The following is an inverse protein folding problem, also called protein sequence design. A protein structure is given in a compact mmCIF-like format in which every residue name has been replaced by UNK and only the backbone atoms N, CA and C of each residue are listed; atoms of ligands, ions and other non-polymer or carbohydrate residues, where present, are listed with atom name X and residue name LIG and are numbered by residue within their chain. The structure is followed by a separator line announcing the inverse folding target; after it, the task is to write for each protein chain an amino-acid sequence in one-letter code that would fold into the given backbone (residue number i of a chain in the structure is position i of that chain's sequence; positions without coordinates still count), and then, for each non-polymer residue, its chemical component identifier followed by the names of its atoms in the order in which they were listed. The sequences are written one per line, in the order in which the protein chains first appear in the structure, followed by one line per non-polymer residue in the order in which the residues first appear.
data_IF_836770810534
#
_entry.id   IF_836770810534
#
_cell.length_a   1.000
_cell.length_b   1.000
_cell.length_c   1.000
_cell.angle_alpha   90.00
_cell.angle_beta   90.00
_cell.angle_gamma   90.00
#
_symmetry.space_group_name_H-M   'P 1'
#
loop_
_entity.id
_entity.type
_entity.pdbx_description
1 polymer ?
#
# COMPACT_ATOMS: atom_id res chain seq x y z
N UNK A 1 -16.04 -9.44 16.34
CA UNK A 1 -14.73 -9.54 15.35
C UNK A 1 -14.63 -10.72 15.92
N UNK A 2 -14.59 -12.33 14.86
CA UNK A 2 -13.79 -13.08 15.35
C UNK A 2 -12.30 -13.04 15.98
N UNK A 3 -11.71 -14.39 16.60
CA UNK A 3 -10.32 -14.23 17.29
C UNK A 3 -9.72 -14.79 16.43
N UNK A 4 -9.56 -14.31 15.02
CA UNK A 4 -8.66 -14.28 13.95
C UNK A 4 -8.04 -13.07 13.83
N UNK A 5 -8.79 -12.07 13.94
CA UNK A 5 -8.82 -10.68 13.52
C UNK A 5 -7.68 -9.99 14.42
N UNK A 6 -7.91 -10.55 15.68
CA UNK A 6 -7.05 -10.24 16.96
C UNK A 6 -5.59 -10.69 16.55
N UNK A 7 -5.15 -11.58 15.83
CA UNK A 7 -4.03 -12.65 15.90
C UNK A 7 -3.45 -11.51 14.34
N UNK A 8 -3.69 -10.62 14.05
CA UNK A 8 -3.24 -9.90 12.64
C UNK A 8 -2.02 -8.69 13.10
N UNK A 9 -2.63 -8.40 14.03
CA UNK A 9 -1.62 -7.24 14.96
C UNK A 9 -0.69 -7.70 15.70
N UNK A 10 -0.80 -8.89 16.00
CA UNK A 10 0.03 -9.51 16.93
C UNK A 10 1.69 -9.44 17.12
N UNK A 11 2.48 -8.60 17.48
CA UNK A 11 4.19 -9.10 16.91
C UNK A 11 4.52 -10.47 17.46
N UNK A 12 5.72 -10.25 16.69
CA UNK A 12 6.68 -12.17 17.17
C UNK A 12 7.03 -11.31 18.55
N UNK A 13 7.59 -12.02 19.64
CA UNK A 13 8.13 -12.15 20.88
C UNK A 13 9.38 -11.67 20.68
N UNK A 14 9.37 -10.37 21.31
CA UNK A 14 10.99 -9.28 20.61
C UNK A 14 11.30 -8.31 19.83
N UNK A 15 10.04 -8.71 19.24
CA UNK A 15 10.05 -7.80 17.43
C UNK A 15 10.19 -6.31 17.72
N UNK A 16 11.04 -5.20 17.34
CA UNK A 16 11.15 -4.12 17.23
C UNK A 16 9.67 -3.33 16.51
N UNK A 17 9.01 -2.45 17.29
CA UNK A 17 8.13 -1.83 16.91
C UNK A 17 7.53 -1.29 15.94
N UNK A 18 6.65 -1.43 15.06
CA UNK A 18 6.17 -0.94 13.76
C UNK A 18 4.65 0.19 14.06
N UNK A 19 3.78 0.63 13.25
CA UNK A 19 3.25 1.29 12.78
C UNK A 19 1.87 0.86 13.11
N UNK A 20 0.52 1.55 13.40
CA UNK A 20 -0.34 0.93 13.08
C UNK A 20 -1.52 1.98 12.33
N UNK A 21 -3.08 1.70 11.97
CA UNK A 21 -3.69 2.64 11.49
C UNK A 21 -4.65 2.23 12.78
N UNK A 22 -4.82 2.74 13.47
CA UNK A 22 -5.30 2.51 15.02
C UNK A 22 -4.98 1.83 15.81
N UNK A 23 -5.01 1.14 17.22
CA UNK A 23 -4.54 0.64 17.65
C UNK A 23 -5.57 -0.40 18.77
N UNK A 24 -4.97 -1.54 19.24
CA UNK A 24 -5.95 -2.65 19.89
C UNK A 24 -7.13 -2.07 20.59
N UNK A 25 -8.55 -1.96 20.40
CA UNK A 25 -10.05 -2.24 20.94
C UNK A 25 -9.78 -0.27 20.47
N UNK A 26 -9.27 0.20 19.53
CA UNK A 26 -9.31 1.33 18.91
C UNK A 26 -8.91 1.69 17.80
N UNK A 27 -9.81 0.66 17.07
CA UNK A 27 -9.23 1.28 15.04
C UNK A 27 -10.62 1.47 14.64
N UNK A 28 -10.36 1.86 13.30
CA UNK A 28 -11.89 2.80 12.60
C UNK A 28 -11.44 1.64 11.33
N UNK A 29 -13.19 1.56 10.66
CA UNK A 29 -13.03 0.96 9.59
C UNK A 29 -12.55 1.76 8.68
N UNK A 30 -11.74 1.31 7.18
CA UNK A 30 -11.45 2.16 6.15
C UNK A 30 -12.97 3.13 5.41
N UNK A 31 -13.97 2.17 4.92
CA UNK A 31 -14.97 2.56 4.98
C UNK A 31 -16.01 4.10 5.86
N UNK A 32 -15.66 3.58 7.47
CA UNK A 32 -15.81 4.69 8.09
C UNK A 32 -14.84 5.97 8.38
N UNK A 33 -13.58 5.60 7.82
CA UNK A 33 -12.92 7.06 8.07
C UNK A 33 -12.98 7.57 6.54
N UNK A 34 -13.50 7.02 5.26
CA UNK A 34 -13.13 7.63 4.05
C UNK A 34 -14.75 8.34 3.92
N UNK A 35 -15.44 7.65 4.72
CA UNK A 35 -17.08 8.59 5.21
C UNK A 35 -16.68 9.76 6.24
N UNK A 36 -15.86 10.05 6.86
CA UNK A 36 -15.02 11.08 7.65
C UNK A 36 -14.89 12.37 6.90
N UNK A 37 -13.66 11.63 6.37
CA UNK A 37 -12.91 12.87 5.21
C UNK A 37 -14.22 13.21 3.91
N UNK A 38 -15.41 12.40 3.68
CA UNK A 38 -15.83 13.36 2.73
C UNK A 38 -17.01 14.13 3.40
N UNK A 39 -16.97 13.94 4.50
CA UNK A 39 -18.02 14.63 5.43
C UNK A 39 -17.87 15.82 5.46
N UNK A 40 -16.60 16.12 5.48
CA UNK A 40 -15.64 17.76 5.27
C UNK A 40 -16.14 18.50 4.36
N UNK A 41 -16.07 19.45 4.97
CA UNK A 41 -16.89 21.18 3.78
C UNK A 41 -15.31 21.29 2.86
N UNK A 42 -14.06 20.78 2.80
CA UNK A 42 -13.47 20.82 2.35
C UNK A 42 -13.49 19.64 1.51
N UNK A 43 -12.13 19.48 0.68
CA UNK A 43 -11.66 18.59 -0.09
C UNK A 43 -9.96 18.22 0.42
N UNK A 44 -9.94 17.27 1.01
CA UNK A 44 -8.45 16.88 1.30
C UNK A 44 -7.41 17.04 -0.11
N UNK A 45 -6.42 17.40 -0.31
CA UNK A 45 -5.26 17.42 -1.16
C UNK A 45 -4.98 16.23 -1.17
N UNK A 46 -4.17 15.47 0.06
CA UNK A 46 -3.57 14.44 0.26
C UNK A 46 -4.02 13.81 1.59
N UNK A 47 -3.66 12.88 1.78
CA UNK A 47 -3.49 11.75 2.79
C UNK A 47 -1.79 11.46 3.17
N UNK A 48 -1.64 11.52 4.23
CA UNK A 48 -0.37 10.56 4.65
C UNK A 48 -0.70 9.43 5.32
N UNK A 49 -0.37 8.67 5.14
CA UNK A 49 -0.58 7.27 6.40
C UNK A 49 0.51 6.83 6.91
N UNK A 50 1.16 7.39 8.30
CA UNK A 50 2.21 7.30 8.75
C UNK A 50 2.04 5.76 9.67
N UNK A 51 1.15 4.66 8.86
CA UNK A 51 0.96 3.46 9.37
C UNK A 51 1.23 2.36 7.88
N UNK A 52 1.11 1.03 9.07
CA UNK A 52 1.74 -0.32 7.85
C UNK A 52 0.56 -0.08 7.02
N UNK A 53 1.03 -0.60 5.97
CA UNK A 53 -0.12 -1.60 4.72
C UNK A 53 -1.36 -0.89 4.36
N UNK A 54 -1.27 0.37 4.45
CA UNK A 54 -1.73 1.52 3.90
C UNK A 54 -2.16 1.53 2.52
N UNK A 55 -0.96 0.98 1.80
CA UNK A 55 -0.91 1.19 0.29
C UNK A 55 -1.25 -0.31 -0.56
N UNK A 56 -2.69 -0.33 0.48
CA UNK A 56 -3.69 -1.29 -0.15
C UNK A 56 -4.56 -0.83 -1.51
N UNK A 57 -4.61 -1.68 -2.51
CA UNK A 57 -5.33 -1.41 -3.35
C UNK A 57 -7.04 -1.33 -3.04
N UNK A 58 -6.95 -2.26 -2.49
CA UNK A 58 -8.69 -1.64 -1.77
C UNK A 58 -9.11 -0.74 -0.65
N UNK A 59 -8.16 -0.60 0.30
CA UNK A 59 -7.95 0.35 0.69
C UNK A 59 -7.88 2.17 0.27
N UNK A 60 -6.91 1.85 -0.82
CA UNK A 60 -7.21 3.26 -1.77
C UNK A 60 -8.36 3.22 -2.55
N UNK A 61 -8.75 2.49 -3.07
CA UNK A 61 -9.62 2.43 -3.81
C UNK A 61 -11.49 3.30 -2.66
N UNK A 62 -11.00 2.62 -1.56
CA UNK A 62 -12.36 3.27 -0.58
C UNK A 62 -12.41 4.86 -0.39
N UNK A 63 -10.71 5.32 -0.69
CA UNK A 63 -10.35 6.38 -0.71
C UNK A 63 -10.58 7.12 -1.81
N UNK A 64 -10.47 7.23 -2.59
CA UNK A 64 -10.21 7.24 -3.88
C UNK A 64 -11.17 8.70 -4.93
N UNK A 65 -12.36 8.86 -3.77
CA UNK A 65 -13.13 10.20 -4.03
C UNK A 65 -13.00 11.29 -2.77
N UNK A 66 -12.10 10.47 -1.82
CA UNK A 66 -12.16 11.73 -0.57
C UNK A 66 -11.14 12.65 -0.44
N UNK A 67 -9.45 11.98 -0.99
CA UNK A 67 -8.40 13.27 -1.72
C UNK A 67 -8.13 12.85 -2.98
N UNK A 68 -7.10 13.87 -3.46
CA UNK A 68 -6.16 13.84 -4.60
C UNK A 68 -5.31 12.56 -4.56
N UNK A 69 -4.44 12.71 -3.68
CA UNK A 69 -3.42 11.50 -3.65
C UNK A 69 -3.45 10.82 -2.01
N UNK A 70 -2.30 10.21 -2.29
CA UNK A 70 -2.47 9.06 -0.93
C UNK A 70 -0.90 9.11 -0.65
N UNK A 71 -0.28 8.90 0.36
CA UNK A 71 1.21 8.52 0.26
C UNK A 71 1.36 7.72 1.96
N UNK A 72 1.66 6.48 1.01
CA UNK A 72 1.07 5.27 2.61
C UNK A 72 2.40 4.12 1.75
N UNK A 73 2.72 3.36 2.38
CA UNK A 73 3.43 2.31 2.95
C UNK A 73 2.75 0.91 2.11
N UNK A 74 3.19 0.03 1.68
CA UNK A 74 2.50 -1.27 1.36
C UNK A 74 3.16 -2.18 2.49
N UNK A 75 4.06 -2.11 3.32
CA UNK A 75 5.16 -2.70 3.94
C UNK A 75 4.82 -2.34 5.64
N UNK A 76 5.57 -2.96 6.31
CA UNK A 76 5.26 -2.46 7.86
C UNK A 76 6.10 -1.24 7.88
N UNK A 77 6.04 0.46 8.10
CA UNK A 77 7.19 0.87 9.00
C UNK A 77 7.18 0.95 10.19
N UNK A 78 8.33 1.17 10.50
CA UNK A 78 9.32 0.81 12.17
C UNK A 78 8.90 2.08 12.89
N UNK A 79 8.75 1.92 14.14
CA UNK A 79 7.74 2.73 14.72
C UNK A 79 8.40 4.50 14.86
N UNK A 80 9.39 4.58 14.58
CA UNK A 80 9.86 5.89 14.29
C UNK A 80 9.14 6.55 13.44
N UNK A 81 8.58 5.95 12.24
CA UNK A 81 7.61 6.54 11.75
C UNK A 81 8.41 7.54 10.69
N UNK A 82 7.68 8.45 9.88
CA UNK A 82 8.02 9.62 8.77
C UNK A 82 9.41 10.19 9.11
N UNK A 83 9.71 10.77 8.64
CA UNK A 83 11.31 11.74 8.83
C UNK A 83 10.79 12.68 8.60
N UNK A 84 9.54 13.74 9.34
CA UNK A 84 8.71 14.74 9.17
C UNK A 84 10.15 16.10 9.37
N UNK A 85 10.83 16.15 10.12
CA UNK A 85 11.72 17.40 9.84
C UNK A 85 12.35 17.28 8.46
N UNK A 86 12.24 16.60 7.52
CA UNK A 86 12.90 16.23 6.21
C UNK A 86 12.04 16.26 5.47
N UNK A 87 10.93 15.97 5.67
CA UNK A 87 9.52 15.26 4.61
C UNK A 87 8.71 17.19 4.64
N UNK A 88 8.91 17.76 5.89
CA UNK A 88 7.91 18.75 6.01
C UNK A 88 8.24 20.00 5.11
N UNK A 89 9.29 20.35 4.56
CA UNK A 89 9.56 21.57 3.48
C UNK A 89 8.74 20.86 2.10
N UNK A 90 8.60 19.62 2.11
CA UNK A 90 7.89 19.16 0.85
C UNK A 90 6.33 19.32 0.32
N UNK A 91 5.77 18.96 1.51
CA UNK A 91 4.67 19.33 2.10
C UNK A 91 3.73 20.70 1.34
N UNK A 92 4.71 22.00 1.58
CA UNK A 92 4.23 23.52 2.00
C UNK A 92 5.29 24.13 1.09
N UNK A 93 5.76 24.01 -0.28
CA UNK A 93 6.45 24.65 -1.01
C UNK A 93 5.71 26.09 -1.27
N UNK A 94 6.39 26.64 -2.01
CA UNK A 94 6.43 28.30 -2.37
C UNK A 94 5.38 28.88 -1.02
N UNK A 95 6.12 28.64 -0.24
CA UNK A 95 5.49 29.64 1.45
C UNK A 95 4.11 28.55 1.25
N UNK A 96 3.97 27.32 1.05
CA UNK A 96 2.67 26.72 1.46
C UNK A 96 1.67 27.09 0.25
N UNK A 97 2.01 27.24 -0.78
CA UNK A 97 0.95 27.41 -1.93
C UNK A 97 1.25 26.33 -2.90
N UNK A 98 2.31 25.44 -2.41
CA UNK A 98 2.48 24.23 -3.41
C UNK A 98 3.26 23.05 -3.05
N UNK A 99 3.16 21.59 -3.17
CA UNK A 99 3.59 20.87 -2.72
C UNK A 99 4.65 19.81 -3.38
N UNK A 100 5.33 19.18 -3.13
CA UNK A 100 6.22 17.88 -3.86
C UNK A 100 6.06 16.75 -2.98
N UNK A 101 4.87 16.08 -3.40
CA UNK A 101 4.58 14.98 -2.98
C UNK A 101 5.68 13.51 -3.43
N UNK A 102 6.26 13.99 -4.47
CA UNK A 102 7.30 13.03 -5.20
C UNK A 102 8.58 13.00 -3.94
N UNK A 103 8.70 14.51 -3.72
CA UNK A 103 9.82 14.39 -2.46
C UNK A 103 9.78 14.41 -1.21
N UNK A 104 8.08 14.08 -1.00
CA UNK A 104 8.35 13.68 0.49
C UNK A 104 8.40 11.94 0.28
N UNK A 105 7.81 11.48 -0.63
CA UNK A 105 8.31 9.99 -0.78
C UNK A 105 10.04 9.82 -0.69
N UNK A 106 10.30 10.44 -1.31
CA UNK A 106 12.49 10.22 -1.72
C UNK A 106 12.53 10.81 0.02
N UNK A 107 11.78 12.23 0.39
CA UNK A 107 12.75 12.02 2.18
C UNK A 107 12.85 10.65 2.72
N UNK A 108 11.72 10.34 2.94
CA UNK A 108 11.21 8.77 3.99
C UNK A 108 12.11 7.58 3.02
N UNK A 109 12.39 7.30 1.96
CA UNK A 109 13.17 6.64 1.62
C UNK A 109 14.21 6.89 1.65
N UNK A 110 14.96 7.86 1.62
CA UNK A 110 16.13 7.90 1.81
C UNK A 110 16.78 8.17 3.01
N UNK A 111 15.87 8.48 4.19
CA UNK A 111 15.57 8.68 5.58
C UNK A 111 15.99 6.77 6.12
N UNK A 112 15.17 6.21 5.38
CA UNK A 112 15.68 4.51 5.86
C UNK A 112 16.33 3.73 5.33
N UNK A 113 17.02 4.56 3.87
CA UNK A 113 18.29 3.86 3.22
C UNK A 113 19.62 4.32 4.15
N UNK A 114 19.38 5.29 4.57
CA UNK A 114 20.47 5.80 4.93
C UNK A 114 21.34 6.08 6.36
N UNK A 115 19.88 6.87 7.13
CA UNK A 115 20.04 7.28 8.13
C UNK A 115 19.25 6.46 9.50
N UNK A 116 18.76 5.70 8.98
CA UNK A 116 17.68 4.78 9.66
C UNK A 116 18.20 3.49 10.65
N UNK A 117 18.84 3.09 11.65
CA UNK A 117 19.11 1.89 11.86
C UNK A 117 18.06 0.67 11.49
N UNK A 118 17.41 0.36 11.40
CA UNK A 118 16.74 -0.59 10.31
C UNK A 118 16.07 0.31 9.23
N UNK A 119 16.52 -0.44 7.61
CA UNK A 119 16.97 -0.03 6.73
C UNK A 119 15.66 -0.68 6.01
N UNK A 120 14.21 0.05 6.57
CA UNK A 120 13.48 -0.78 6.23
C UNK A 120 12.43 0.80 5.46
N UNK A 121 11.69 1.19 4.71
CA UNK A 121 11.55 1.82 4.02
C UNK A 121 10.73 1.05 2.82
N UNK A 122 9.35 1.05 2.52
CA UNK A 122 8.36 0.47 1.31
C UNK A 122 7.53 2.25 1.33
N UNK A 123 7.57 2.64 0.21
CA UNK A 123 6.75 4.11 0.19
C UNK A 123 6.44 4.25 -0.95
N UNK A 124 5.11 4.37 -1.46
CA UNK A 124 4.76 4.89 -2.58
C UNK A 124 3.62 6.47 -2.53
N UNK A 125 3.44 7.10 -3.57
CA UNK A 125 2.33 7.97 -3.97
C UNK A 125 1.63 7.27 -4.54
N UNK A 126 -0.24 7.35 -4.43
CA UNK A 126 -1.15 7.16 -5.04
C UNK A 126 -1.86 8.47 -5.31
N UNK A 127 -2.26 8.50 -7.12
CA UNK A 127 -2.64 9.20 -7.81
C UNK A 127 -4.07 8.53 -7.49
N UNK A 128 -5.24 9.62 -7.06
CA UNK A 128 -6.65 9.25 -6.58
C UNK A 128 -7.22 8.97 -7.82
N UNK A 129 -7.14 10.21 -8.94
CA UNK A 129 -7.91 10.44 -9.85
C UNK A 129 -7.35 9.17 -10.81
N UNK A 130 -6.50 8.28 -10.84
CA UNK A 130 -6.45 7.43 -11.50
C UNK A 130 -6.93 5.73 -11.33
N UNK A 131 -7.12 5.69 -9.97
CA UNK A 131 -8.11 4.71 -9.35
C UNK A 131 -9.22 4.13 -10.24
N UNK A 132 -9.95 5.01 -10.85
CA UNK A 132 -10.93 3.87 -11.76
C UNK A 132 -10.79 3.20 -13.24
N UNK A 133 -8.98 4.43 -13.55
CA UNK A 133 -8.53 3.39 -14.35
C UNK A 133 -7.90 1.92 -14.08
N UNK A 134 -7.43 2.24 -12.84
CA UNK A 134 -6.99 0.65 -12.47
C UNK A 134 -7.92 -0.06 -12.55
N UNK A 135 -9.36 0.32 -11.47
CA UNK A 135 -10.50 -0.35 -11.71
C UNK A 135 -10.63 -1.23 -13.07
N UNK A 136 -10.49 -0.68 -14.18
CA UNK A 136 -11.11 -1.08 -15.34
C UNK A 136 -10.12 -1.68 -16.53
N UNK A 137 -8.59 -1.59 -15.95
CA UNK A 137 -7.24 -2.69 -16.55
C UNK A 137 -7.77 -3.83 -15.41
N UNK A 138 -8.12 -3.76 -14.33
CA UNK A 138 -8.17 -5.23 -13.48
C UNK A 138 -9.08 -5.51 -13.77
N UNK A 139 -10.59 -5.33 -14.38
CA UNK A 139 -11.80 -6.04 -14.65
C UNK A 139 -11.49 -6.87 -16.16
N UNK A 140 -10.72 -6.13 -16.42
CA UNK A 140 -10.41 -6.77 -17.97
C UNK A 140 -9.23 -7.90 -17.82
N UNK A 141 -8.40 -8.01 -16.92
CA UNK A 141 -7.69 -9.11 -16.12
C UNK A 141 -8.06 -10.25 -15.65
N UNK A 142 -8.95 -9.99 -14.65
CA UNK A 142 -10.04 -10.70 -13.77
C UNK A 142 -10.74 -11.47 -15.11
N UNK A 143 -11.31 -10.59 -15.93
CA UNK A 143 -12.19 -11.33 -17.09
C UNK A 143 -11.42 -12.66 -18.03
N UNK A 144 -10.05 -12.08 -17.74
CA UNK A 144 -9.11 -13.23 -18.87
C UNK A 144 -8.41 -14.65 -18.21
N UNK A 145 -8.07 -14.80 -19.32
CA UNK A 145 -7.57 -16.41 -18.52
C UNK A 145 -6.09 -16.30 -17.62
N UNK A 146 -6.59 -17.18 -16.49
CA UNK A 146 -5.60 -17.09 -15.53
C UNK A 146 -4.03 -18.09 -15.55
N UNK A 147 -3.19 -17.54 -15.93
CA UNK A 147 -1.99 -18.46 -16.09
C UNK A 147 -1.36 -18.99 -14.68
N UNK A 148 -1.29 -20.42 -14.49
CA UNK A 148 -0.36 -20.99 -13.68
C UNK A 148 0.78 -20.24 -13.07
N UNK A 149 1.47 -19.69 -11.84
CA UNK A 149 2.49 -19.94 -12.24
C UNK A 149 3.66 -20.20 -10.87
N UNK A 150 4.83 -20.96 -10.84
CA UNK A 150 6.05 -22.03 -9.74
C UNK A 150 6.58 -20.93 -8.81
N UNK A 151 6.81 -19.37 -9.55
CA UNK A 151 7.41 -18.15 -8.63
C UNK A 151 6.92 -17.78 -7.35
N UNK A 152 7.69 -17.61 -6.28
CA UNK A 152 6.93 -17.26 -5.22
C UNK A 152 6.94 -15.64 -5.41
N UNK A 153 5.04 -15.66 -5.03
CA UNK A 153 4.49 -14.09 -5.14
C UNK A 153 5.32 -12.84 -3.95
N UNK A 154 5.83 -11.87 -4.44
CA UNK A 154 5.93 -11.11 -3.20
C UNK A 154 5.34 -10.57 -2.44
N UNK A 155 5.27 -10.75 -1.45
CA UNK A 155 4.24 -10.41 -0.10
C UNK A 155 5.17 -9.25 0.25
N UNK A 156 4.58 -8.55 1.48
CA UNK A 156 4.95 -7.32 2.05
C UNK A 156 4.82 -7.24 3.64
N UNK A 157 4.64 -8.64 3.75
CA UNK A 157 5.23 -8.79 5.68
C UNK A 157 5.72 -10.33 5.67
N UNK A 158 5.65 -10.16 6.95
CA UNK A 158 6.58 -11.67 7.28
C UNK A 158 5.42 -12.82 8.14
N UNK A 159 4.33 -12.99 7.48
CA UNK A 159 3.79 -13.79 8.03
C UNK A 159 4.11 -15.29 7.22
N UNK A 160 3.11 -16.46 8.04
CA UNK A 160 3.71 -17.77 7.47
C UNK A 160 2.34 -17.82 6.21
N UNK A 161 1.79 -17.64 5.98
CA UNK A 161 0.54 -17.71 5.41
C UNK A 161 -0.08 -15.82 5.08
N UNK A 162 0.33 -15.35 3.89
CA UNK A 162 0.18 -13.92 3.69
C UNK A 162 -0.81 -13.21 3.35
N UNK A 163 -0.79 -12.09 3.43
CA UNK A 163 -1.93 -11.27 2.95
C UNK A 163 -1.86 -10.21 1.94
N UNK A 164 -1.07 -9.70 1.94
CA UNK A 164 -0.55 -8.27 1.38
C UNK A 164 0.43 -8.61 0.34
N UNK A 165 -0.09 -8.85 -0.70
CA UNK A 165 1.07 -9.14 -2.07
C UNK A 165 0.73 -8.05 -3.04
N UNK A 166 2.22 -8.28 -3.74
CA UNK A 166 2.97 -6.85 -4.87
C UNK A 166 1.86 -7.17 -5.50
N UNK A 167 0.79 -6.36 -6.33
CA UNK A 167 -0.19 -5.81 -7.38
C UNK A 167 0.37 -6.70 -8.62
N UNK A 168 1.67 -5.68 -8.90
CA UNK A 168 2.08 -5.44 -10.24
C UNK A 168 2.54 -6.85 -10.47
N UNK A 169 3.51 -7.84 -9.61
CA UNK A 169 3.95 -8.84 -9.70
C UNK A 169 2.95 -9.57 -9.71
N UNK A 170 1.71 -9.99 -9.33
CA UNK A 170 1.03 -10.66 -9.63
C UNK A 170 0.61 -10.97 -10.85
N UNK A 171 -0.27 -9.35 -11.45
CA UNK A 171 -0.47 -9.39 -12.81
C UNK A 171 0.75 -10.21 -13.43
N UNK A 172 2.13 -9.43 -13.33
CA UNK A 172 3.08 -10.38 -14.41
C UNK A 172 2.75 -11.80 -14.09
N UNK A 173 2.68 -12.20 -13.27
CA UNK A 173 2.88 -14.07 -13.11
C UNK A 173 1.39 -14.70 -13.81
N UNK A 174 0.46 -13.91 -13.21
CA UNK A 174 -1.06 -14.54 -13.62
C UNK A 174 -1.65 -13.96 -14.90
N UNK A 175 -1.64 -13.20 -15.09
CA UNK A 175 -2.15 -12.78 -16.48
C UNK A 175 -1.85 -13.13 -17.72
N UNK A 176 -1.85 -14.08 -18.93
CA UNK A 176 -1.34 -14.57 -20.07
C UNK A 176 -1.27 -13.86 -21.07
N UNK A 177 -2.12 -12.67 -20.79
CA UNK A 177 -2.48 -11.11 -22.19
C UNK A 177 -1.17 -10.43 -22.32
N UNK A 178 -0.12 -10.24 -22.68
CA UNK A 178 0.82 -9.76 -23.11
C UNK A 178 0.31 -7.99 -22.88
N UNK A 179 -0.81 -7.70 -23.81
CA UNK A 179 -1.30 -6.44 -24.32
C UNK A 179 -2.01 -6.14 -23.04
N UNK A 180 -2.54 -6.90 -21.94
CA UNK A 180 -3.01 -6.90 -20.60
C UNK A 180 -2.28 -6.16 -19.73
N UNK A 181 -1.10 -6.50 -19.73
CA UNK A 181 0.65 -7.08 -19.01
C UNK A 181 0.34 -5.08 -19.14
N UNK A 182 0.77 -4.64 -20.33
CA UNK A 182 1.51 -3.70 -20.87
C UNK A 182 0.46 -2.30 -20.55
N UNK A 183 -0.54 -2.76 -20.64
CA UNK A 183 -1.83 -1.88 -20.08
C UNK A 183 -2.20 -1.47 -18.56
N UNK A 184 -1.90 -3.00 -18.38
CA UNK A 184 -1.71 -2.06 -17.00
C UNK A 184 -0.24 -1.62 -15.98
N UNK A 185 0.88 -1.94 -16.52
CA UNK A 185 1.87 -1.39 -16.15
C UNK A 185 2.05 0.16 -16.66
N UNK A 186 1.25 0.69 -17.75
CA UNK A 186 1.11 1.79 -18.21
C UNK A 186 0.18 2.66 -17.22
N UNK A 187 -1.16 1.91 -16.93
CA UNK A 187 -1.99 2.27 -15.78
C UNK A 187 -1.39 2.37 -14.12
N UNK A 188 -0.51 1.80 -14.05
CA UNK A 188 0.21 1.52 -13.03
C UNK A 188 0.92 3.06 -12.44
N UNK A 189 1.82 2.69 -13.91
CA UNK A 189 2.65 4.37 -13.57
C UNK A 189 2.09 5.40 -13.58
N UNK A 190 0.85 5.59 -13.76
CA UNK A 190 -0.42 6.96 -13.51
C UNK A 190 -0.35 6.91 -12.13
N UNK A 191 -1.21 6.06 -12.06
CA UNK A 191 -1.28 5.22 -10.24
C UNK A 191 -0.40 5.89 -9.44
N UNK A 192 0.74 4.74 -9.99
CA UNK A 192 1.51 4.89 -8.57
C UNK A 192 2.82 5.32 -9.55
N UNK A 193 3.81 6.77 -9.82
CA UNK A 193 4.65 7.13 -10.24
C UNK A 193 5.94 6.71 -10.21
N UNK A 194 6.94 5.94 -10.80
CA UNK A 194 8.02 5.42 -10.55
C UNK A 194 8.65 6.22 -9.50
N UNK A 195 8.93 7.41 -10.11
CA UNK A 195 9.75 8.40 -9.25
C UNK A 195 9.25 8.59 -7.70
N UNK A 196 8.37 8.26 -7.39
CA UNK A 196 7.34 8.51 -6.03
C UNK A 196 7.00 6.60 -5.37
N UNK A 197 7.01 5.84 -5.79
CA UNK A 197 6.85 4.66 -5.61
C UNK A 197 8.56 4.02 -5.24
N UNK A 198 8.98 3.84 -4.06
CA UNK A 198 10.40 3.41 -3.32
C UNK A 198 10.25 2.14 -2.51
N UNK A 199 11.61 1.47 -2.33
CA UNK A 199 12.18 0.78 -1.73
C UNK A 199 13.25 0.57 -1.30
N UNK A 200 13.81 0.34 0.08
CA UNK A 200 14.94 -0.31 0.30
C UNK A 200 15.11 -1.69 -0.32
N UNK A 201 16.13 -2.01 -0.28
CA UNK A 201 16.45 -3.77 -0.80
C UNK A 201 15.58 -4.71 -0.14
N UNK A 202 15.25 -4.59 0.87
CA UNK A 202 14.11 -5.16 2.22
C UNK A 202 13.37 -4.09 3.21
N UNK A 203 12.49 -5.09 4.05
CA UNK A 203 11.56 -4.80 4.93
C UNK A 203 11.66 -5.43 5.61
N UNK A 204 11.66 -4.72 7.07
CA UNK A 204 11.26 -5.17 8.36
C UNK A 204 9.53 -5.72 8.81
N UNK A 205 9.79 -7.20 9.24
CA UNK A 205 8.35 -7.43 9.59
C UNK A 205 8.31 -7.89 11.15
N UNK A 206 7.95 -7.21 11.59
CA UNK A 206 7.35 -7.71 13.22
C UNK A 206 6.83 -8.75 13.25
N UNK A 207 6.02 -9.45 11.98
CA UNK A 207 5.54 -10.58 12.52
C UNK A 207 6.25 -12.02 12.67
N UNK A 208 7.67 -11.76 12.27
CA UNK A 208 8.62 -13.13 12.02
C UNK A 208 10.07 -12.14 12.65
N UNK A 209 9.95 -10.79 12.87
CA UNK A 209 10.95 -10.52 14.07
C UNK A 209 12.19 -9.90 12.95
N UNK A 210 12.37 -10.17 11.75
CA UNK A 210 13.47 -9.69 10.49
C UNK A 210 13.63 -9.18 9.48
N UNK A 211 14.63 -8.67 8.87
CA UNK A 211 14.34 -8.19 7.50
C UNK A 211 13.74 -9.39 6.43
N UNK A 212 12.95 -8.99 5.45
CA UNK A 212 12.51 -9.70 4.63
C UNK A 212 13.32 -9.04 2.98
N UNK A 213 13.30 -9.40 1.98
CA UNK A 213 13.49 -9.31 0.72
C UNK A 213 12.37 -8.89 -0.09
N UNK A 214 12.76 -7.66 -0.52
CA UNK A 214 12.35 -6.85 -2.05
C UNK A 214 12.55 -7.43 -3.17
N UNK A 215 12.17 -8.34 -4.00
CA UNK A 215 12.38 -8.38 -5.16
C UNK A 215 11.82 -8.02 -6.27
N UNK A 216 10.45 -7.61 -5.75
CA UNK A 216 9.32 -6.68 -6.64
C UNK A 216 9.18 -5.90 -6.10
N UNK A 217 8.52 -4.53 -6.77
CA UNK A 217 8.27 -3.65 -6.29
C UNK A 217 7.12 -2.54 -7.11
N UNK A 218 5.68 -3.03 -6.86
CA UNK A 218 4.99 -2.51 -7.71
C UNK A 218 4.23 -0.96 -6.70
N UNK A 219 4.91 -1.21 -5.53
CA UNK A 219 4.77 0.37 -4.44
C UNK A 219 3.23 0.00 -3.81
N UNK A 220 2.17 -1.00 -4.29
CA UNK A 220 0.88 -0.89 -3.96
C UNK A 220 0.59 -2.59 -3.79
N UNK A 221 -0.14 -2.74 -2.32
CA UNK A 221 -0.21 -4.28 -2.43
C UNK A 221 -2.05 -4.50 -2.58
N UNK A 222 -2.32 -5.85 -2.43
CA UNK A 222 -3.61 -6.55 -2.92
C UNK A 222 -3.79 -7.87 -1.98
N UNK A 223 -5.16 -8.38 -1.85
CA UNK A 223 -4.88 -9.15 -1.10
C UNK A 223 -5.25 -10.88 -1.33
N UNK A 224 -6.42 -10.48 -2.74
CA UNK A 224 -6.90 -11.95 -3.41
C UNK A 224 -6.28 -12.83 -3.47
N UNK A 225 -5.32 -12.81 -3.44
CA UNK A 225 -4.10 -14.31 -3.68
C UNK A 225 -4.25 -15.01 -2.25
N UNK A 226 -4.11 -14.41 -1.24
CA UNK A 226 -4.65 -14.64 -0.10
C UNK A 226 -5.45 -16.06 0.05
N UNK A 227 -5.14 -16.85 0.85
CA UNK A 227 -6.27 -17.97 1.48
C UNK A 227 -7.08 -17.21 2.85
N UNK A 228 -6.03 -16.02 3.58
CA UNK A 228 -6.84 -15.44 4.35
C UNK A 228 -7.80 -14.61 4.12
N UNK A 229 -9.22 -14.30 4.69
CA UNK A 229 -10.48 -13.07 5.26
C UNK A 229 -10.80 -13.27 3.41
N UNK A 230 -10.89 -14.23 2.48
CA UNK A 230 -11.63 -14.39 1.38
C UNK A 230 -12.76 -13.76 1.58
N UNK A 231 -13.90 -14.02 1.87
CA UNK A 231 -15.03 -13.54 2.04
C UNK A 231 -15.13 -12.26 2.39
N UNK A 232 -14.32 -11.81 3.38
CA UNK A 232 -14.70 -9.90 3.69
C UNK A 232 -13.40 -9.31 2.28
N UNK A 233 -12.18 -10.13 1.34
CA UNK A 233 -11.75 -9.82 0.25
C UNK A 233 -13.05 -9.20 -0.39
N UNK A 234 -14.01 -9.98 -0.54
CA UNK A 234 -14.97 -10.27 -1.96
C UNK A 234 -16.01 -9.21 -1.37
N UNK A 235 -16.23 -8.28 -0.70
CA UNK A 235 -16.96 -7.50 0.31
C UNK A 235 -16.21 -6.21 0.21
N UNK A 236 -15.33 -6.09 -0.47
CA UNK A 236 -14.23 -4.69 -0.74
C UNK A 236 -15.17 -4.19 -1.84
N UNK A 237 -15.00 -2.71 -2.27
CA UNK A 237 -15.76 -1.91 -3.35
C UNK A 237 -14.32 -2.57 -4.64
N UNK A 238 -13.39 -2.86 -4.01
CA UNK A 238 -12.55 -3.18 -5.28
C UNK A 238 -12.76 -4.54 -5.94
N UNK A 239 -12.82 -5.51 -5.14
CA UNK A 239 -13.25 -7.02 -5.78
C UNK A 239 -14.67 -6.55 -6.39
N UNK A 240 -15.72 -5.80 -5.85
CA UNK A 240 -16.67 -6.30 -6.28
C UNK A 240 -17.00 -5.13 -7.86
N UNK A 241 -16.32 -4.04 -7.92
CA UNK A 241 -16.01 -3.12 -9.25
C UNK A 241 -14.77 -3.82 -10.13
N UNK A 242 -14.38 -5.09 -10.17
CA UNK A 242 -13.61 -5.80 -11.11
C UNK A 242 -13.78 -6.93 -10.90
N UNK A 243 -14.64 -7.70 -10.51
CA UNK A 243 -15.56 -9.05 -10.89
C UNK A 243 -16.65 -8.85 -11.50
#
# INVERSE_FOLDING_TARGET
MSKELEDLWTPAPGALTTRSFGDTGRSIDITDFAAAVKAQNYRTDYLLFDACFMANIETLYDLRECTDYVIAAPCEIMGQGFPYDRAMPWFFTDGGKGRDLTKVCEAFWNFYMNDATTQSGCISLAVMSEMEGMKEVMRRINAAPKKSYAEELQSYEGMSSHIFYDLGHWVELACGDAKLKEDFKAQLDKAFPKAARLSTPGFYSAYNGRMNPVAYYSGVSFSEPSDKYVEENKQTSWYRDTH
#
